data_IF_168643812207
#
_entry.id   IF_168643812207
#
_cell.length_a   1.000
_cell.length_b   1.000
_cell.length_c   1.000
_cell.angle_alpha   90.00
_cell.angle_beta   90.00
_cell.angle_gamma   90.00
#
_symmetry.space_group_name_H-M   'P 1'
#
loop_
_entity.id
_entity.type
_entity.pdbx_description
1 polymer ?
#
# COMPACT_ATOMS: atom_id res chain seq x y z
N UNK A 1 -0.30 -25.04 -18.08
CA UNK A 1 0.07 -23.39 -17.39
C UNK A 1 0.41 -23.10 -16.27
N UNK A 2 1.39 -22.65 -15.63
CA UNK A 2 2.08 -21.98 -14.74
C UNK A 2 0.70 -20.85 -14.12
N UNK A 3 0.76 -20.63 -12.91
CA UNK A 3 -0.82 -19.80 -12.39
C UNK A 3 0.78 -18.99 -11.92
N UNK A 4 -0.29 -17.77 -12.62
CA UNK A 4 0.69 -16.20 -12.23
C UNK A 4 0.32 -16.12 -11.03
N UNK A 5 1.45 -15.78 -10.30
CA UNK A 5 1.64 -15.52 -8.78
C UNK A 5 2.03 -14.00 -8.81
N UNK A 6 1.52 -13.06 -7.96
CA UNK A 6 2.24 -11.62 -8.27
C UNK A 6 2.38 -11.38 -6.41
N UNK A 7 3.53 -10.83 -6.39
CA UNK A 7 3.67 -10.25 -4.78
C UNK A 7 3.37 -9.09 -5.00
N UNK A 8 2.31 -8.86 -4.10
CA UNK A 8 2.03 -7.58 -3.65
C UNK A 8 2.77 -6.47 -3.00
N UNK A 9 3.25 -5.44 -2.82
CA UNK A 9 4.08 -4.94 -2.31
C UNK A 9 3.61 -3.37 -2.03
N UNK A 10 3.54 -2.13 -0.61
CA UNK A 10 3.31 -0.76 -0.90
C UNK A 10 4.58 0.05 -0.62
N UNK A 11 4.63 0.94 -0.94
CA UNK A 11 5.00 2.41 0.48
C UNK A 11 6.55 1.46 0.73
N UNK A 12 7.42 1.19 -0.25
CA UNK A 12 8.35 1.38 0.15
C UNK A 12 9.57 2.18 0.34
N UNK A 13 9.26 3.22 0.15
CA UNK A 13 10.03 4.54 0.65
C UNK A 13 11.14 4.59 0.67
N UNK A 14 12.02 3.84 -0.25
CA UNK A 14 13.39 3.68 -0.42
C UNK A 14 13.90 5.15 -0.34
N UNK A 15 15.09 5.12 0.68
CA UNK A 15 15.67 6.62 1.19
C UNK A 15 14.88 6.99 2.26
N UNK A 16 14.38 6.45 3.18
CA UNK A 16 13.47 7.36 3.86
C UNK A 16 14.66 7.80 5.35
N UNK A 17 15.56 6.71 5.17
CA UNK A 17 16.82 7.33 6.27
C UNK A 17 17.05 8.21 6.20
N UNK A 18 17.40 9.01 5.03
CA UNK A 18 17.56 10.05 4.50
C UNK A 18 16.89 11.38 5.24
N UNK A 19 15.98 10.93 4.97
CA UNK A 19 14.76 12.10 5.70
C UNK A 19 14.84 12.11 7.06
N UNK A 20 15.26 11.03 8.01
CA UNK A 20 15.13 10.98 9.48
C UNK A 20 16.21 11.69 9.63
N UNK A 21 17.20 11.65 9.21
CA UNK A 21 18.71 12.42 9.51
C UNK A 21 18.32 13.59 9.20
N UNK A 22 17.55 14.35 8.49
CA UNK A 22 17.95 15.26 7.76
C UNK A 22 16.48 16.25 8.82
N UNK A 23 15.59 16.05 9.14
CA UNK A 23 14.76 16.34 9.61
C UNK A 23 14.71 16.19 11.15
N UNK A 24 15.00 14.99 11.68
CA UNK A 24 15.13 15.16 12.98
C UNK A 24 16.31 13.97 13.62
N UNK A 25 17.22 14.24 13.01
CA UNK A 25 19.04 14.23 13.80
C UNK A 25 18.99 12.85 13.63
N UNK A 26 17.96 11.89 13.27
CA UNK A 26 18.35 10.51 13.46
C UNK A 26 18.91 10.03 12.39
N UNK A 27 20.44 9.03 13.02
CA UNK A 27 21.12 8.67 12.12
C UNK A 27 20.95 7.47 12.34
N UNK A 28 19.76 6.38 10.99
CA UNK A 28 19.33 5.03 10.65
C UNK A 28 20.37 4.56 9.73
N UNK A 29 20.68 3.68 9.53
CA UNK A 29 21.28 2.80 8.72
C UNK A 29 20.34 2.48 7.82
N UNK A 30 20.71 2.57 6.31
CA UNK A 30 19.81 2.20 4.98
C UNK A 30 18.84 0.81 5.74
N UNK A 31 17.98 0.81 5.24
CA UNK A 31 16.96 -0.16 5.12
C UNK A 31 17.22 -1.09 3.78
N UNK A 32 17.35 -0.82 2.61
CA UNK A 32 17.15 -1.06 1.23
C UNK A 32 17.72 -2.31 1.22
N UNK A 33 18.73 -2.58 1.68
CA UNK A 33 19.53 -3.89 1.84
C UNK A 33 18.62 -5.24 2.23
N UNK A 34 18.29 -5.13 3.85
CA UNK A 34 16.62 -6.15 4.43
C UNK A 34 15.81 -6.17 3.79
N UNK A 35 15.38 -4.86 2.68
CA UNK A 35 13.90 -4.30 2.43
C UNK A 35 14.17 -5.69 1.16
N UNK A 36 15.13 -5.71 -0.12
CA UNK A 36 15.32 -6.34 -0.93
C UNK A 36 15.19 -7.45 -0.63
N UNK A 37 16.21 -8.75 0.73
CA UNK A 37 16.32 -9.28 1.19
C UNK A 37 15.11 -10.26 1.00
N UNK A 38 14.20 -9.15 2.16
CA UNK A 38 13.03 -9.76 2.23
C UNK A 38 11.92 -10.09 1.41
N UNK A 39 11.85 -8.94 0.53
CA UNK A 39 10.95 -9.44 -0.82
C UNK A 39 11.48 -10.59 -1.56
N UNK A 40 12.68 -10.54 -2.05
CA UNK A 40 13.35 -11.78 -2.53
C UNK A 40 13.31 -13.25 -1.77
N UNK A 41 13.52 -13.25 -0.85
CA UNK A 41 12.83 -14.26 0.27
C UNK A 41 11.08 -14.64 0.01
N UNK A 42 10.55 -13.42 -0.05
CA UNK A 42 8.94 -14.02 -0.04
C UNK A 42 8.72 -14.73 -1.77
N UNK A 43 9.39 -14.00 -2.45
CA UNK A 43 9.05 -14.32 -3.79
C UNK A 43 9.98 -15.71 -4.26
N UNK A 44 11.03 -16.00 -3.54
CA UNK A 44 11.24 -17.37 -3.37
C UNK A 44 10.05 -18.44 -2.38
N UNK A 45 9.98 -18.11 -1.19
CA UNK A 45 8.89 -19.03 -0.47
C UNK A 45 7.50 -18.93 -1.54
N UNK A 46 6.97 -17.88 -2.17
CA UNK A 46 5.47 -18.05 -2.78
C UNK A 46 5.59 -18.58 -4.04
N UNK A 47 6.73 -18.93 -4.46
CA UNK A 47 6.69 -19.05 -6.03
C UNK A 47 6.52 -17.76 -6.95
N UNK A 48 6.59 -16.91 -6.40
CA UNK A 48 5.65 -15.50 -7.14
C UNK A 48 6.93 -15.33 -8.12
N UNK A 49 6.05 -15.32 -9.72
CA UNK A 49 6.47 -15.08 -11.15
C UNK A 49 6.48 -13.76 -11.32
N UNK A 50 6.20 -12.63 -10.58
CA UNK A 50 6.12 -11.23 -10.96
C UNK A 50 5.97 -10.06 -9.60
N UNK A 51 6.42 -9.23 -9.32
CA UNK A 51 6.38 -8.17 -7.90
C UNK A 51 5.49 -7.25 -8.68
N UNK A 52 4.41 -6.98 -7.73
CA UNK A 52 3.97 -5.17 -8.44
C UNK A 52 4.01 -4.51 -7.08
N UNK A 53 4.28 -3.40 -6.88
CA UNK A 53 4.77 -2.17 -6.49
C UNK A 53 3.68 -0.90 -5.97
N UNK A 54 3.17 -1.04 -5.53
CA UNK A 54 1.92 0.15 -5.29
C UNK A 54 2.18 1.15 -4.66
N UNK A 55 3.31 1.80 -5.52
CA UNK A 55 3.50 3.17 -5.42
C UNK A 55 4.09 3.38 -3.86
N UNK A 56 4.50 5.29 -3.90
CA UNK A 56 5.52 5.70 -2.93
C UNK A 56 7.01 4.39 -2.97
N UNK A 57 7.57 4.16 -3.72
CA UNK A 57 8.96 3.15 -4.15
C UNK A 57 10.06 3.78 -3.65
N UNK A 58 9.94 5.47 -4.20
CA UNK A 58 11.10 6.10 -3.27
C UNK A 58 9.85 7.25 -2.43
N UNK A 59 11.57 7.51 -1.20
CA UNK A 59 10.36 8.67 -0.17
C UNK A 59 10.97 10.27 -0.34
N UNK A 60 12.13 10.79 -0.61
CA UNK A 60 12.37 12.31 -0.85
C UNK A 60 11.70 13.26 -2.21
N UNK A 61 11.57 14.41 -2.18
CA UNK A 61 10.95 15.14 -3.17
C UNK A 61 11.62 16.57 -3.01
N UNK A 62 12.52 17.07 -3.47
CA UNK A 62 12.98 16.45 -4.59
C UNK A 62 13.78 15.14 -3.86
N UNK A 63 14.83 14.47 -4.84
CA UNK A 63 15.12 13.28 -5.06
C UNK A 63 16.50 13.52 -4.94
N UNK A 64 17.30 13.26 -3.62
CA UNK A 64 19.08 13.46 -3.89
C UNK A 64 19.73 12.54 -4.73
N UNK A 65 20.61 12.93 -5.23
CA UNK A 65 21.45 11.90 -6.36
C UNK A 65 21.59 10.36 -5.50
N UNK A 66 22.28 10.73 -4.14
CA UNK A 66 22.43 9.22 -3.54
C UNK A 66 21.33 8.48 -3.09
N UNK A 67 19.91 9.20 -2.93
CA UNK A 67 18.75 7.73 -2.69
C UNK A 67 18.14 7.60 -4.21
N UNK A 68 18.41 8.41 -5.43
CA UNK A 68 18.05 7.84 -6.88
C UNK A 68 19.14 6.87 -7.44
N UNK A 69 20.35 6.42 -6.66
CA UNK A 69 21.06 5.62 -7.26
C UNK A 69 20.52 4.26 -6.15
N UNK A 70 19.78 4.32 -5.00
CA UNK A 70 19.88 3.47 -4.12
C UNK A 70 18.39 3.00 -4.65
N UNK A 71 17.87 3.61 -5.00
CA UNK A 71 16.11 3.16 -5.95
C UNK A 71 16.45 2.16 -6.98
N UNK A 72 17.69 3.12 -7.98
CA UNK A 72 17.90 2.42 -9.18
C UNK A 72 18.65 1.17 -8.42
N UNK A 73 19.30 1.01 -7.70
CA UNK A 73 19.48 -0.13 -7.35
C UNK A 73 18.53 -1.32 -6.78
N UNK A 74 17.92 -1.21 -5.99
CA UNK A 74 16.70 -1.82 -5.18
C UNK A 74 15.92 -2.24 -6.62
N UNK A 75 15.55 -1.12 -7.41
CA UNK A 75 14.74 -2.09 -8.67
C UNK A 75 15.33 -3.23 -9.90
N UNK A 76 16.60 -3.27 -9.75
CA UNK A 76 17.52 -3.71 -10.29
C UNK A 76 17.72 -5.05 -9.77
N UNK A 77 17.68 -5.02 -8.43
CA UNK A 77 17.96 -6.09 -7.45
C UNK A 77 16.76 -7.11 -7.76
N UNK A 78 15.49 -6.06 -7.69
CA UNK A 78 14.48 -7.12 -7.80
C UNK A 78 13.88 -8.28 -9.09
N UNK A 79 14.57 -6.98 -10.08
CA UNK A 79 14.64 -7.32 -11.50
C UNK A 79 14.65 -8.44 -12.11
N UNK A 80 15.83 -8.62 -11.52
CA UNK A 80 16.59 -9.73 -12.14
C UNK A 80 16.33 -11.18 -11.22
N UNK A 81 15.24 -11.10 -10.41
CA UNK A 81 14.76 -12.06 -9.91
C UNK A 81 13.16 -12.19 -10.53
N UNK A 82 12.70 -11.58 -10.63
CA UNK A 82 11.47 -11.60 -11.08
C UNK A 82 10.87 -10.44 -11.72
N UNK A 83 10.10 -10.40 -12.76
CA UNK A 83 9.78 -8.76 -13.91
C UNK A 83 8.99 -8.25 -12.36
N UNK A 84 8.98 -6.81 -12.05
CA UNK A 84 8.39 -5.68 -11.63
C UNK A 84 7.67 -4.44 -12.03
N UNK A 85 6.34 -4.61 -11.98
CA UNK A 85 5.25 -3.76 -12.01
C UNK A 85 5.36 -2.60 -11.30
N UNK A 86 5.12 -1.49 -11.34
CA UNK A 86 5.30 -0.44 -10.37
C UNK A 86 3.81 0.61 -11.15
N UNK A 87 3.07 0.89 -9.88
CA UNK A 87 1.99 1.73 -10.03
C UNK A 87 2.45 2.87 -9.60
N UNK A 88 2.82 4.29 -10.13
CA UNK A 88 3.29 5.53 -9.10
C UNK A 88 2.37 6.16 -7.90
N UNK A 89 3.12 6.43 -7.24
CA UNK A 89 2.48 7.21 -5.81
C UNK A 89 2.80 8.48 -5.79
N UNK A 90 2.12 9.42 -4.62
CA UNK A 90 2.53 10.73 -4.74
C UNK A 90 3.89 11.04 -4.98
N UNK A 91 4.92 10.13 -3.62
CA UNK A 91 6.33 10.77 -3.85
C UNK A 91 6.83 10.17 -5.18
N UNK A 92 6.75 9.36 -5.88
CA UNK A 92 7.10 8.77 -7.41
C UNK A 92 8.04 9.75 -8.09
N UNK A 93 7.51 10.67 -8.40
CA UNK A 93 8.08 11.76 -9.30
C UNK A 93 9.72 11.58 -9.57
N UNK A 94 10.01 11.43 -11.40
CA UNK A 94 10.49 11.39 -11.77
C UNK A 94 11.12 9.82 -11.69
N UNK A 95 10.81 8.93 -11.12
CA UNK A 95 10.87 7.49 -10.70
C UNK A 95 10.82 6.67 -12.23
N UNK A 96 10.10 7.37 -13.30
CA UNK A 96 10.62 6.96 -14.83
C UNK A 96 12.16 6.93 -15.66
N UNK A 97 12.34 8.25 -14.93
CA UNK A 97 13.69 8.61 -15.53
C UNK A 97 14.62 7.85 -14.69
N UNK A 98 14.53 6.77 -13.47
CA UNK A 98 15.47 6.43 -12.57
C UNK A 98 15.41 4.86 -12.98
N UNK A 99 13.85 4.53 -13.39
CA UNK A 99 13.82 3.13 -13.73
C UNK A 99 14.63 3.15 -15.31
N UNK A 100 14.78 4.02 -15.76
CA UNK A 100 15.12 4.01 -17.36
C UNK A 100 16.36 2.88 -18.03
N UNK A 101 16.16 2.31 -18.42
CA UNK A 101 17.29 0.96 -18.75
C UNK A 101 17.29 0.32 -18.14
N UNK A 102 16.57 -0.14 -17.25
CA UNK A 102 15.78 -1.05 -16.11
C UNK A 102 15.57 -2.25 -16.92
N UNK A 103 15.92 -3.15 -17.06
CA UNK A 103 15.06 -4.61 -17.85
C UNK A 103 14.64 -5.30 -17.01
N UNK A 104 13.14 -5.83 -17.52
CA UNK A 104 12.02 -5.97 -16.61
C UNK A 104 11.57 -5.45 -15.69
N UNK A 105 11.87 -3.89 -15.51
CA UNK A 105 10.72 -2.77 -14.67
C UNK A 105 10.09 -2.17 -15.77
N UNK A 106 8.87 -2.47 -15.32
CA UNK A 106 7.38 -1.18 -15.97
C UNK A 106 6.79 -0.60 -15.13
N UNK A 107 6.60 0.67 -15.58
CA UNK A 107 5.37 1.95 -14.81
C UNK A 107 4.39 1.88 -15.76
N UNK A 108 3.47 1.52 -14.52
CA UNK A 108 1.90 1.76 -15.53
C UNK A 108 1.79 3.60 -15.31
N UNK A 109 0.60 3.44 -15.47
CA UNK A 109 0.03 4.85 -15.26
C UNK A 109 -0.73 4.85 -13.99
N UNK A 110 -0.51 6.38 -13.22
CA UNK A 110 -1.05 6.26 -11.74
C UNK A 110 -2.15 5.99 -11.59
N UNK A 111 -3.19 6.50 -12.49
CA UNK A 111 -4.37 5.37 -12.43
C UNK A 111 -4.83 4.18 -12.50
N UNK A 112 -3.64 3.51 -12.02
CA UNK A 112 -3.88 2.14 -11.97
C UNK A 112 -3.46 1.04 -12.92
N UNK A 113 -4.01 0.22 -12.87
CA UNK A 113 -3.56 -1.42 -13.65
C UNK A 113 -4.71 -2.05 -13.41
N UNK A 114 -5.36 -2.77 -14.42
CA UNK A 114 -6.28 -3.56 -14.22
C UNK A 114 -5.70 -5.12 -15.42
N UNK A 115 -5.53 -5.71 -13.70
CA UNK A 115 -5.11 -7.82 -13.63
C UNK A 115 -5.88 -8.60 -13.74
N UNK A 116 -6.73 -8.83 -14.62
CA UNK A 116 -7.76 -9.79 -14.34
C UNK A 116 -8.98 -8.82 -13.42
N UNK A 117 -9.26 -9.36 -12.78
CA UNK A 117 -10.80 -8.47 -11.68
C UNK A 117 -10.05 -7.86 -10.75
N UNK A 118 -8.21 -7.36 -10.54
CA UNK A 118 -7.84 -6.60 -10.01
C UNK A 118 -7.18 -5.18 -10.10
N UNK A 119 -7.68 -4.21 -9.72
CA UNK A 119 -7.51 -2.78 -10.03
C UNK A 119 -6.21 -2.33 -8.83
N UNK A 120 -4.97 -2.72 -9.69
CA UNK A 120 -3.74 -2.04 -8.59
C UNK A 120 -3.74 -0.92 -8.76
N UNK A 121 -3.54 0.07 -8.18
CA UNK A 121 -3.02 2.03 -8.20
C UNK A 121 -2.43 1.69 -6.08
N UNK A 122 -2.03 2.81 -6.14
CA UNK A 122 -1.28 4.05 -4.83
C UNK A 122 -2.21 4.10 -4.25
N UNK A 123 -3.60 5.39 -5.12
CA UNK A 123 -4.73 5.42 -3.99
C UNK A 123 -4.63 6.99 -3.79
N UNK A 124 -3.75 7.41 -3.98
CA UNK A 124 -3.68 9.17 -4.11
C UNK A 124 -4.45 9.79 -5.25
N UNK A 125 -4.39 9.36 -6.46
CA UNK A 125 -5.29 9.99 -7.54
C UNK A 125 -6.59 9.00 -7.37
N UNK A 126 -7.29 9.46 -8.43
CA UNK A 126 -8.90 8.83 -8.91
C UNK A 126 -8.39 7.40 -10.31
N UNK A 127 -8.59 6.50 -9.71
CA UNK A 127 -8.41 5.50 -11.14
C UNK A 127 -9.50 5.45 -11.82
N UNK A 128 -9.13 5.05 -13.01
CA UNK A 128 -9.90 5.06 -14.69
C UNK A 128 -10.96 4.37 -13.96
N UNK A 129 -12.25 5.10 -14.69
CA UNK A 129 -13.54 4.61 -14.70
C UNK A 129 -14.15 3.09 -15.08
N UNK A 130 -13.49 3.46 -16.16
CA UNK A 130 -13.43 1.76 -17.14
C UNK A 130 -13.28 0.38 -16.28
N UNK A 131 -11.59 0.83 -15.74
CA UNK A 131 -10.78 -0.20 -14.64
C UNK A 131 -12.02 -0.20 -13.68
N UNK A 132 -12.28 0.67 -13.06
CA UNK A 132 -13.08 0.68 -11.64
C UNK A 132 -14.51 -0.07 -12.10
N UNK A 133 -15.09 0.05 -13.10
CA UNK A 133 -16.19 -0.57 -13.48
C UNK A 133 -15.91 -2.25 -13.71
N UNK A 134 -15.12 -2.94 -14.20
CA UNK A 134 -14.74 -4.01 -14.35
C UNK A 134 -14.02 -4.99 -13.13
N UNK A 135 -13.23 -3.75 -12.59
CA UNK A 135 -12.85 -4.92 -11.37
C UNK A 135 -13.25 -5.37 -10.59
N UNK A 136 -13.63 -5.98 -9.30
CA UNK A 136 -14.41 -6.96 -8.14
C UNK A 136 -13.36 -6.48 -7.30
N UNK A 137 -12.16 -6.14 -6.85
CA UNK A 137 -10.97 -6.27 -5.93
C UNK A 137 -9.97 -4.95 -6.37
N UNK A 138 -9.83 -3.86 -5.42
CA UNK A 138 -9.35 -2.83 -5.82
C UNK A 138 -8.13 -2.82 -4.51
N UNK A 139 -7.08 -2.75 -5.07
CA UNK A 139 -5.61 -3.41 -3.85
C UNK A 139 -4.99 -1.51 -4.34
N UNK A 140 -4.45 -1.36 -3.28
CA UNK A 140 -3.78 -0.37 -3.10
C UNK A 140 -2.98 0.15 -1.69
N UNK A 141 -2.19 1.24 -1.45
CA UNK A 141 -1.09 1.70 -0.41
C UNK A 141 -1.85 2.92 0.14
N UNK A 142 -0.90 3.57 0.20
CA UNK A 142 -0.62 5.09 0.40
C UNK A 142 -1.34 5.28 1.93
N UNK A 143 -2.45 4.48 2.53
CA UNK A 143 -2.56 4.86 3.88
C UNK A 143 -2.10 4.29 5.20
N UNK A 144 -0.81 3.65 4.78
CA UNK A 144 -0.24 2.52 5.37
C UNK A 144 -0.23 2.44 7.11
N UNK A 145 -1.64 1.67 6.92
CA UNK A 145 -2.25 0.74 7.86
C UNK A 145 -1.37 0.27 8.75
N UNK A 146 -2.47 0.84 10.35
CA UNK A 146 -1.34 -0.46 11.34
C UNK A 146 -2.55 -0.58 12.63
N UNK A 147 -2.06 -1.28 12.95
CA UNK A 147 -3.06 -1.57 14.95
C UNK A 147 -2.32 -1.97 15.73
N UNK A 148 -2.55 -0.87 16.96
CA UNK A 148 -1.75 -1.20 18.25
C UNK A 148 -2.57 -2.54 18.61
N UNK A 149 -1.80 -3.55 18.81
CA UNK A 149 -1.71 -4.54 20.28
C UNK A 149 -1.43 -4.07 21.65
N UNK A 150 -2.37 -4.23 22.57
CA UNK A 150 -1.97 -4.12 24.15
C UNK A 150 -1.76 -5.86 24.75
N UNK A 151 -0.90 -5.48 25.36
CA UNK A 151 -0.67 -6.97 26.07
C UNK A 151 -1.27 -6.66 27.46
N UNK A 152 -1.94 -7.88 28.60
CA UNK A 152 -2.21 -7.93 29.58
C UNK A 152 -1.35 -7.13 30.86
N UNK A 153 -0.31 -6.62 30.92
CA UNK A 153 0.78 -5.87 31.24
C UNK A 153 0.68 -4.20 30.54
N UNK A 154 0.03 -4.02 29.44
CA UNK A 154 -0.44 -2.50 28.95
C UNK A 154 1.12 -2.20 28.01
N UNK A 155 2.08 -3.29 27.57
CA UNK A 155 2.68 -3.21 26.85
C UNK A 155 2.10 -2.85 25.29
N UNK A 156 2.54 -1.68 24.33
CA UNK A 156 2.27 -1.68 23.15
C UNK A 156 2.49 -1.41 21.98
N UNK A 157 2.35 -2.78 21.28
CA UNK A 157 2.82 -2.53 20.15
C UNK A 157 2.57 -2.15 18.82
N UNK A 158 3.16 -1.29 18.04
CA UNK A 158 1.86 -0.96 16.46
C UNK A 158 2.69 -1.99 15.18
N UNK A 159 1.86 -2.92 14.91
CA UNK A 159 1.82 -3.80 14.04
C UNK A 159 1.00 -3.24 12.50
N UNK A 160 2.17 -3.72 11.22
CA UNK A 160 1.52 -3.33 10.06
C UNK A 160 -0.18 -4.15 9.76
N UNK A 161 -0.97 -3.36 9.22
CA UNK A 161 -1.87 -4.31 9.10
C UNK A 161 -2.51 -4.34 7.76
N UNK A 162 -3.48 -4.83 6.67
CA UNK A 162 -4.41 -5.02 5.93
C UNK A 162 -5.68 -5.06 6.40
N UNK A 163 -6.14 -3.79 5.53
CA UNK A 163 -7.78 -3.27 5.62
C UNK A 163 -8.32 -4.52 3.84
N UNK A 164 -9.59 -4.53 4.70
CA UNK A 164 -10.48 -5.34 3.62
C UNK A 164 -11.74 -4.81 3.65
N UNK A 165 -12.05 -3.66 2.93
CA UNK A 165 -13.44 -3.05 3.33
C UNK A 165 -13.98 -3.40 2.02
N UNK A 166 -15.26 -4.34 2.43
CA UNK A 166 -16.90 -4.74 1.26
C UNK A 166 -17.51 -3.26 1.48
N UNK A 167 -17.49 -2.61 0.43
CA UNK A 167 -18.82 -1.33 0.12
C UNK A 167 -19.27 -1.93 -1.22
N UNK A 168 -20.31 -0.86 -1.77
CA UNK A 168 -21.11 -0.68 -3.10
C UNK A 168 -20.58 0.18 -4.02
N UNK A 169 -19.78 -0.85 -5.32
CA UNK A 169 -19.00 -0.44 -6.45
C UNK A 169 -20.19 0.64 -7.23
N UNK A 170 -21.68 0.46 -6.80
CA UNK A 170 -22.03 2.27 -7.41
C UNK A 170 -21.71 3.17 -6.63
N UNK A 171 -21.88 3.12 -5.46
CA UNK A 171 -21.78 4.08 -4.50
C UNK A 171 -20.25 4.92 -4.61
N UNK A 172 -19.61 4.09 -4.73
CA UNK A 172 -17.94 4.71 -4.99
C UNK A 172 -17.95 5.38 -6.73
N UNK A 173 -18.55 4.89 -7.26
CA UNK A 173 -18.85 5.64 -8.97
C UNK A 173 -18.99 6.89 -8.88
N UNK A 174 -20.35 6.95 -7.54
CA UNK A 174 -20.89 8.09 -7.96
C UNK A 174 -20.21 9.10 -7.04
N UNK A 175 -19.53 9.05 -5.77
CA UNK A 175 -19.06 9.91 -5.52
C UNK A 175 -17.62 10.02 -6.22
N UNK A 176 -17.12 9.01 -6.81
CA UNK A 176 -15.94 9.38 -7.88
C UNK A 176 -16.26 10.44 -8.91
N UNK A 177 -17.49 10.01 -9.81
CA UNK A 177 -17.66 10.61 -11.17
C UNK A 177 -19.25 11.19 -11.35
N UNK A 178 -20.06 11.44 -10.18
CA UNK A 178 -20.86 12.02 -10.08
C UNK A 178 -22.01 10.95 -10.66
N UNK A 179 -22.18 9.74 -11.41
CA UNK A 179 -22.89 8.98 -12.14
C UNK A 179 -22.58 7.34 -11.55
N UNK A 180 -23.52 6.13 -11.19
CA UNK A 180 -23.16 5.07 -10.90
C UNK A 180 -22.22 4.46 -12.31
N UNK A 181 -21.53 3.02 -11.61
CA UNK A 181 -20.93 2.32 -12.57
C UNK A 181 -22.35 1.55 -13.49
N UNK A 182 -21.62 1.12 -14.50
CA UNK A 182 -23.01 0.00 -15.43
C UNK A 182 -22.72 -1.00 -14.83
N UNK A 183 -21.79 -1.90 -14.27
CA UNK A 183 -21.84 -2.96 -13.49
C UNK A 183 -22.12 -2.57 -11.77
N UNK A 184 -23.32 -3.31 -11.59
CA UNK A 184 -23.56 -3.17 -9.92
C UNK A 184 -23.17 -4.13 -9.30
N UNK A 185 -23.03 -4.02 -7.87
CA UNK A 185 -22.87 -5.34 -6.94
C UNK A 185 -21.74 -4.53 -5.79
N UNK A 186 -21.01 -5.84 -5.31
CA UNK A 186 -20.08 -5.59 -4.34
C UNK A 186 -18.91 -5.20 -4.75
N UNK A 187 -17.93 -4.03 -4.24
CA UNK A 187 -16.61 -4.12 -4.71
C UNK A 187 -15.95 -4.35 -3.18
N UNK A 188 -14.60 -4.81 -3.52
CA UNK A 188 -14.00 -5.06 -2.41
C UNK A 188 -12.88 -4.10 -2.39
N UNK A 189 -12.60 -3.56 -1.44
CA UNK A 189 -11.32 -2.63 -1.26
C UNK A 189 -9.90 -3.14 -0.42
N UNK A 190 -8.93 -3.87 -0.91
CA UNK A 190 -7.87 -4.27 0.31
C UNK A 190 -6.77 -2.86 0.26
N UNK A 191 -6.17 -2.46 1.39
CA UNK A 191 -5.22 -1.45 1.17
C UNK A 191 -4.01 -2.32 2.14
N UNK A 192 -2.84 -2.14 1.52
CA UNK A 192 -1.57 -2.57 2.11
C UNK A 192 -0.82 -2.08 3.33
N UNK A 193 -0.30 -2.35 4.09
CA UNK A 193 0.38 -1.18 4.93
C UNK A 193 1.65 -0.82 4.36
N UNK A 194 2.81 0.22 4.73
CA UNK A 194 3.95 0.13 4.09
C UNK A 194 5.12 -1.10 4.11
N UNK A 195 5.89 -1.08 3.63
CA UNK A 195 6.99 -2.16 3.24
C UNK A 195 7.78 -1.72 3.84
N UNK A 196 8.09 -0.44 3.73
CA UNK A 196 9.52 0.16 4.81
C UNK A 196 9.47 -0.18 6.32
N UNK A 197 10.33 -1.19 6.53
CA UNK A 197 10.21 -1.50 8.28
C UNK A 197 10.37 -0.22 9.13
N UNK A 198 10.79 1.01 9.05
CA UNK A 198 10.89 2.07 9.97
C UNK A 198 9.97 3.07 9.77
N UNK A 199 9.11 2.61 8.87
CA UNK A 199 7.52 3.06 8.54
C UNK A 199 5.98 2.26 9.71
N UNK A 200 6.22 3.14 10.67
CA UNK A 200 5.09 2.38 11.59
C UNK A 200 3.78 2.65 11.03
N UNK A 201 3.22 3.45 10.43
CA UNK A 201 1.94 3.18 9.27
C UNK A 201 1.19 4.34 10.74
N UNK A 202 -0.23 4.35 10.19
CA UNK A 202 -0.97 4.88 10.66
C UNK A 202 -2.08 4.52 11.86
N UNK A 203 -2.42 4.55 12.73
CA UNK A 203 -3.71 3.42 13.72
C UNK A 203 -4.75 3.78 12.55
N UNK A 204 -5.26 2.33 12.91
CA UNK A 204 -6.52 2.11 11.84
C UNK A 204 -7.65 3.00 12.98
N UNK A 205 -7.73 2.86 13.80
CA UNK A 205 -8.88 3.92 14.75
C UNK A 205 -8.54 5.67 14.40
N UNK A 206 -7.66 6.41 13.86
CA UNK A 206 -7.03 7.38 13.04
C UNK A 206 -7.56 7.74 11.90
N UNK A 207 -7.51 6.69 11.06
CA UNK A 207 -7.80 6.50 9.51
C UNK A 207 -9.38 7.12 9.04
N UNK A 208 -10.32 7.36 9.62
CA UNK A 208 -11.80 8.04 9.52
C UNK A 208 -11.45 9.33 9.72
N UNK A 209 -10.64 10.35 10.52
CA UNK A 209 -10.13 11.37 10.28
C UNK A 209 -9.10 11.46 9.36
N UNK A 210 -7.88 11.09 8.76
CA UNK A 210 -7.56 11.11 7.54
C UNK A 210 -8.23 11.03 6.35
N UNK A 211 -9.07 10.27 6.26
CA UNK A 211 -9.95 10.16 4.83
C UNK A 211 -10.56 11.63 5.05
N UNK A 212 -11.13 12.26 6.05
CA UNK A 212 -11.96 13.36 5.94
C UNK A 212 -11.43 14.68 5.49
N UNK A 213 -9.48 14.63 6.18
CA UNK A 213 -8.72 15.50 5.84
C UNK A 213 -7.82 15.53 3.82
N UNK A 214 -8.69 14.43 3.30
CA UNK A 214 -7.52 13.82 2.78
C UNK A 214 -7.72 13.40 1.38
N UNK A 215 -6.82 13.49 0.85
CA UNK A 215 -6.20 12.99 -0.56
C UNK A 215 -6.05 11.30 -0.80
N UNK A 216 -6.72 10.73 -0.68
CA UNK A 216 -6.97 9.31 -0.89
C UNK A 216 -8.46 9.09 -1.17
N UNK A 217 -7.81 7.87 -1.95
CA UNK A 217 -9.12 7.11 -2.92
C UNK A 217 -10.05 6.73 -1.58
N UNK A 218 -9.82 6.63 -0.64
CA UNK A 218 -10.45 5.81 0.27
C UNK A 218 -11.80 7.10 0.80
N UNK A 219 -11.43 8.38 0.21
CA UNK A 219 -13.10 9.25 0.73
C UNK A 219 -13.94 9.28 -0.07
N UNK A 220 -14.21 8.27 -1.05
CA UNK A 220 -14.82 7.78 -2.18
C UNK A 220 -15.38 7.00 -1.73
N UNK A 221 -14.97 5.81 -0.49
CA UNK A 221 -15.53 4.35 -0.24
C UNK A 221 -16.15 4.93 0.98
N UNK A 222 -17.72 4.28 0.95
CA UNK A 222 -18.33 4.29 2.72
C UNK A 222 -17.46 3.66 3.48
N UNK A 223 -17.52 4.02 4.29
CA UNK A 223 -16.66 3.19 5.41
C UNK A 223 -17.53 3.02 6.60
N UNK A 224 -18.66 1.66 6.42
CA UNK A 224 -18.70 1.42 7.94
C UNK A 224 -17.58 0.27 8.79
N UNK A 225 -17.79 0.85 9.94
CA UNK A 225 -16.50 0.40 10.71
C UNK A 225 -16.89 -1.48 10.67
N UNK A 226 -18.07 -2.12 10.91
CA UNK A 226 -18.27 -3.06 10.77
C UNK A 226 -18.24 -3.82 9.33
N UNK A 227 -17.94 -3.26 8.19
CA UNK A 227 -17.35 -3.50 6.80
C UNK A 227 -15.70 -3.81 6.78
N UNK A 228 -15.12 -3.00 7.82
CA UNK A 228 -13.86 -2.92 7.14
C UNK A 228 -13.05 -3.96 8.61
N UNK A 229 -12.67 -5.37 7.92
CA UNK A 229 -11.56 -6.65 8.40
C UNK A 229 -10.34 -5.96 8.25
N UNK A 230 -10.13 -6.70 9.69
CA UNK A 230 -8.46 -5.82 10.22
C UNK A 230 -7.51 -7.43 9.86
N UNK A 231 -6.34 -7.25 9.35
CA UNK A 231 -5.55 -8.43 9.46
C UNK A 231 -4.00 -7.93 9.93
N UNK A 232 -3.70 -9.02 10.58
CA UNK A 232 -1.71 -8.66 10.22
C UNK A 232 -1.33 -9.04 8.65
N UNK A 233 -0.38 -8.89 8.61
CA UNK A 233 0.39 -9.29 7.35
C UNK A 233 1.36 -10.60 7.25
N UNK A 234 0.22 -11.82 8.32
CA UNK A 234 0.26 -12.92 7.83
C UNK A 234 -0.92 -13.28 7.84
N UNK A 235 -1.87 -12.42 7.59
CA UNK A 235 -3.80 -12.92 7.77
C UNK A 235 -4.36 -13.69 8.67
N UNK A 236 -3.30 -12.94 10.19
CA UNK A 236 -4.33 -13.47 11.05
C UNK A 236 -5.45 -12.57 11.01
N UNK A 237 -6.39 -13.02 11.18
CA UNK A 237 -7.44 -11.95 11.83
C UNK A 237 -7.55 -11.21 12.87
N UNK A 238 -7.64 -9.66 13.08
CA UNK A 238 -7.70 -9.56 14.47
C UNK A 238 -8.83 -9.07 15.20
N UNK A 239 -9.66 -8.41 13.49
CA UNK A 239 -11.21 -8.36 13.92
C UNK A 239 -12.08 -6.75 12.86
N UNK A 240 -13.02 -6.72 13.37
CA UNK A 240 -13.61 -5.54 12.63
C UNK A 240 -12.93 -4.29 12.74
N UNK A 241 -13.09 -3.20 12.50
CA UNK A 241 -12.48 -1.67 12.84
C UNK A 241 -13.92 -1.15 13.98
N UNK A 242 -14.70 -1.81 13.87
CA UNK A 242 -15.98 -1.74 15.27
C UNK A 242 -15.31 -2.33 16.69
N UNK A 243 -14.70 -3.88 16.09
CA UNK A 243 -14.34 -4.35 17.18
C UNK A 243 -13.26 -3.97 17.90
N UNK A 244 -12.22 -2.86 17.09
CA UNK A 244 -10.68 -2.52 17.78
C UNK A 244 -11.07 -1.38 18.02
N UNK A 245 -12.25 -0.20 17.61
CA UNK A 245 -12.86 0.99 18.64
C UNK A 245 -13.39 0.39 19.83
N UNK A 246 -13.86 -0.23 20.13
CA UNK A 246 -15.16 -0.75 21.18
C UNK A 246 -13.67 -1.28 22.17
N UNK A 247 -12.94 -2.09 21.67
CA UNK A 247 -11.81 -2.69 22.65
C UNK A 247 -11.23 -1.92 23.65
N UNK A 248 -10.64 -0.61 22.60
CA UNK A 248 -9.70 0.61 22.94
C UNK A 248 -10.78 1.31 24.58
N UNK A 249 -11.89 1.37 24.05
CA UNK A 249 -12.65 2.37 24.74
C UNK A 249 -12.99 1.60 26.01
N UNK A 250 -12.79 0.42 26.56
CA UNK A 250 -12.74 -0.65 27.65
C UNK A 250 -11.57 -1.03 28.55
N UNK A 251 -10.19 -0.43 27.38
CA UNK A 251 -9.08 0.17 28.62
C UNK A 251 -8.85 0.78 29.14
N UNK A 252 -9.57 2.16 28.78
CA UNK A 252 -9.33 3.26 29.67
C UNK A 252 -10.31 3.12 30.83
N UNK A 253 -10.72 2.01 31.30
CA UNK A 253 -11.34 2.34 32.77
C UNK A 253 -10.28 0.88 33.48
#
# INVERSE_FOLDING_TARGET
MRRERILLLADTHVGYEVELRRERGVHAMSQTGRLVEKILELVDNYDATAVAILGDVKHELPIPRESAEEVKNFLKALSRRAPVLITPGNHDSLLQEIAAGIDGVEIAPARGVLLGKYLLFHGHVKPAKEDLEKAEVVIMGHTHPAVIITDDIGYAVKEPAVLKINTSRSKVCRALYGEPCKKRGKLKVVVLPASHPLITGVDVREIPQMIAEGRTFLKYVELKPEDVEIYLTDFTFIGTLADVINAAQHTQH
#
